data_IF_878923760072
#
_entry.id   IF_878923760072
#
_cell.length_a   1.000
_cell.length_b   1.000
_cell.length_c   1.000
_cell.angle_alpha   90.00
_cell.angle_beta   90.00
_cell.angle_gamma   90.00
#
_symmetry.space_group_name_H-M   'P 1'
#
loop_
_entity.id
_entity.type
_entity.pdbx_description
1 polymer ?
#
# COMPACT_ATOMS: atom_id res chain seq x y z
N UNK A 1 -6.69 -14.08 3.13
CA UNK A 1 -5.53 -12.73 2.55
C UNK A 1 -5.37 -12.65 4.41
N UNK A 2 -4.37 -12.40 5.16
CA UNK A 2 -4.04 -11.52 6.14
C UNK A 2 -4.74 -9.91 6.44
N UNK A 3 -5.53 -9.54 7.86
CA UNK A 3 -5.85 -8.58 7.90
C UNK A 3 -4.74 -7.43 8.08
N UNK A 4 -4.36 -6.42 7.73
CA UNK A 4 -3.62 -5.25 8.29
C UNK A 4 -3.89 -4.35 9.65
N UNK A 5 -3.50 -4.98 10.55
CA UNK A 5 -3.43 -4.94 12.05
C UNK A 5 -2.32 -3.39 12.72
N UNK A 6 -1.51 -3.51 11.99
CA UNK A 6 -0.47 -2.73 12.11
C UNK A 6 0.96 -2.47 11.58
N UNK A 7 1.90 -1.76 12.24
CA UNK A 7 3.17 -1.89 11.70
C UNK A 7 3.75 -3.98 11.39
N UNK A 8 3.51 -4.45 12.84
CA UNK A 8 4.09 -5.59 13.19
C UNK A 8 3.73 -6.97 12.31
N UNK A 9 2.82 -6.36 11.52
CA UNK A 9 2.17 -7.90 10.63
C UNK A 9 1.95 -6.70 9.01
N UNK A 10 2.62 -5.62 8.59
CA UNK A 10 2.94 -4.92 7.44
C UNK A 10 3.09 -5.58 6.29
N UNK A 11 4.71 -6.44 6.74
CA UNK A 11 5.52 -6.72 5.85
C UNK A 11 4.87 -7.56 5.06
N UNK A 12 4.47 -8.94 5.94
CA UNK A 12 3.02 -10.21 5.38
C UNK A 12 2.26 -9.83 4.78
N UNK A 13 1.29 -8.82 5.32
CA UNK A 13 0.39 -8.14 4.51
C UNK A 13 0.36 -8.06 3.03
N UNK A 14 1.66 -6.87 2.99
CA UNK A 14 2.32 -6.27 1.74
C UNK A 14 2.33 -7.33 0.95
N UNK A 15 2.93 -8.45 1.02
CA UNK A 15 3.27 -9.57 0.42
C UNK A 15 2.37 -10.19 -0.28
N UNK A 16 1.24 -10.69 0.98
CA UNK A 16 -0.07 -11.16 0.25
C UNK A 16 -0.90 -10.41 -0.73
N UNK A 17 -1.04 -9.13 -0.47
CA UNK A 17 -1.47 -8.20 -1.37
C UNK A 17 -1.12 -8.29 -2.64
N UNK A 18 -0.12 -8.09 -2.55
CA UNK A 18 0.48 -8.10 -3.92
C UNK A 18 0.69 -9.32 -4.82
N UNK A 19 -0.22 -10.57 -3.81
CA UNK A 19 -0.08 -12.14 -4.81
C UNK A 19 -1.65 -11.76 -5.71
N UNK A 20 -2.67 -10.73 -4.36
CA UNK A 20 -4.21 -10.76 -5.03
C UNK A 20 -3.79 -9.99 -5.76
N UNK A 21 -3.27 -8.68 -5.87
CA UNK A 21 -2.78 -7.53 -7.06
C UNK A 21 -2.20 -8.45 -8.54
N UNK A 22 -1.72 -9.09 -8.37
CA UNK A 22 -1.08 -9.72 -9.30
C UNK A 22 -1.79 -11.13 -9.46
N UNK A 23 -3.04 -11.68 -9.24
CA UNK A 23 -4.10 -12.38 -10.04
C UNK A 23 -4.80 -11.63 -10.38
N UNK A 24 -5.71 -10.21 -9.58
CA UNK A 24 -6.26 -9.38 -10.93
C UNK A 24 -5.50 -8.89 -11.86
N UNK A 25 -4.63 -8.49 -11.79
CA UNK A 25 -3.35 -8.16 -12.88
C UNK A 25 -3.59 -6.51 -12.51
N UNK A 26 -3.33 -6.22 -11.58
CA UNK A 26 -3.75 -4.28 -11.22
C UNK A 26 -2.31 -4.36 -10.43
N UNK A 27 -1.16 -5.71 -10.95
CA UNK A 27 0.13 -5.36 -9.76
C UNK A 27 0.97 -4.36 -11.30
N UNK A 28 0.56 -4.67 -12.15
CA UNK A 28 1.90 -3.22 -13.20
C UNK A 28 1.15 -2.01 -12.82
N UNK A 29 0.02 -1.47 -12.31
CA UNK A 29 -0.52 -0.46 -11.75
C UNK A 29 0.41 0.28 -10.59
N UNK A 30 0.53 -0.98 -9.46
CA UNK A 30 1.37 -0.45 -8.65
C UNK A 30 2.91 0.05 -8.64
N UNK A 31 3.63 -0.88 -9.87
CA UNK A 31 5.19 -0.83 -10.16
C UNK A 31 5.16 0.58 -10.89
N UNK A 32 4.59 0.96 -11.40
CA UNK A 32 4.41 2.17 -12.33
C UNK A 32 4.92 3.17 -11.18
N UNK A 33 3.65 3.47 -10.19
CA UNK A 33 3.96 4.31 -9.09
C UNK A 33 4.91 4.26 -8.11
N UNK A 34 5.36 2.74 -7.59
CA UNK A 34 6.56 2.45 -6.82
C UNK A 34 8.11 3.16 -7.60
N UNK A 35 8.17 3.44 -9.01
CA UNK A 35 9.33 3.56 -9.87
C UNK A 35 8.80 5.18 -10.01
N UNK A 36 7.74 5.77 -9.83
CA UNK A 36 7.25 7.14 -10.25
C UNK A 36 7.37 8.30 -8.81
N UNK A 37 7.57 7.14 -8.05
CA UNK A 37 6.97 8.15 -6.39
C UNK A 37 9.06 8.65 -6.35
N UNK A 38 8.60 10.49 -6.59
CA UNK A 38 9.68 11.42 -6.99
C UNK A 38 9.88 12.32 -7.91
N UNK A 39 8.71 11.84 -9.06
CA UNK A 39 8.73 13.04 -9.99
C UNK A 39 7.62 13.68 -10.12
N UNK A 40 7.73 14.87 -10.30
CA UNK A 40 6.66 15.70 -10.63
C UNK A 40 6.10 15.38 -12.05
N UNK A 41 4.24 15.55 -11.74
CA UNK A 41 4.07 15.57 -12.99
C UNK A 41 3.71 14.08 -13.99
N UNK A 42 2.42 13.29 -13.34
CA UNK A 42 1.55 12.77 -14.22
C UNK A 42 0.11 12.66 -13.75
N UNK A 43 -0.66 13.99 -14.21
CA UNK A 43 -1.78 13.57 -13.95
C UNK A 43 -2.74 13.17 -14.91
N UNK A 44 -1.96 12.89 -15.91
CA UNK A 44 -2.94 12.40 -17.61
C UNK A 44 -3.00 10.75 -17.99
N UNK A 45 -2.82 9.43 -16.41
CA UNK A 45 -2.14 8.30 -17.20
C UNK A 45 -3.73 8.11 -15.45
N UNK A 46 -4.01 8.87 -14.89
CA UNK A 46 -5.20 8.43 -14.46
C UNK A 46 -6.50 8.24 -14.07
N UNK A 47 -7.24 8.74 -15.39
CA UNK A 47 -8.89 8.85 -15.88
C UNK A 47 -8.72 7.69 -16.77
N UNK A 48 -7.96 7.36 -17.05
CA UNK A 48 -7.75 6.02 -18.39
C UNK A 48 -7.63 4.53 -17.20
N UNK A 49 -7.90 4.73 -15.92
CA UNK A 49 -7.12 3.32 -14.81
C UNK A 49 -8.04 3.76 -13.75
N UNK A 50 -9.42 4.88 -13.91
CA UNK A 50 -10.40 4.97 -12.95
C UNK A 50 -10.72 3.59 -12.22
N UNK A 51 -11.24 2.79 -12.91
CA UNK A 51 -11.76 1.12 -12.16
C UNK A 51 -10.56 0.36 -11.91
N UNK A 52 -9.45 0.53 -12.49
CA UNK A 52 -8.26 -0.63 -11.67
C UNK A 52 -8.01 0.24 -10.45
N UNK A 53 -8.17 1.44 -10.33
CA UNK A 53 -8.01 2.46 -9.10
C UNK A 53 -9.01 2.00 -8.34
N UNK A 54 -10.43 1.97 -8.23
CA UNK A 54 -11.27 1.70 -7.10
C UNK A 54 -11.07 0.19 -6.97
N UNK A 55 -10.64 -0.42 -8.18
CA UNK A 55 -10.47 -1.97 -7.73
C UNK A 55 -9.13 -2.45 -6.97
N UNK A 56 -8.23 -1.47 -6.91
CA UNK A 56 -7.12 -1.61 -6.16
C UNK A 56 -7.61 -0.95 -4.79
N UNK A 57 -8.26 -0.11 -4.64
CA UNK A 57 -8.92 0.77 -3.37
C UNK A 57 -9.93 -0.15 -2.50
N UNK A 58 -10.80 -1.08 -3.20
CA UNK A 58 -11.85 -2.26 -2.48
C UNK A 58 -10.90 -3.28 -2.00
N UNK A 59 -9.68 -3.67 -2.99
CA UNK A 59 -9.02 -5.05 -2.41
C UNK A 59 -8.14 -4.62 -0.92
N UNK A 60 -7.53 -3.20 -0.86
CA UNK A 60 -6.83 -2.65 0.20
C UNK A 60 -8.08 -2.27 1.47
N UNK A 61 -9.10 -1.88 1.01
CA UNK A 61 -10.35 -1.57 2.39
C UNK A 61 -10.57 -3.28 2.79
N UNK A 62 -10.52 -4.04 1.87
CA UNK A 62 -11.49 -5.32 2.26
C UNK A 62 -10.30 -5.81 2.92
N UNK A 63 -9.08 -6.04 2.85
CA UNK A 63 -8.06 -6.45 3.67
C UNK A 63 -7.84 -5.87 4.89
N UNK A 64 -7.77 -4.64 5.59
CA UNK A 64 -7.49 -3.90 6.48
C UNK A 64 -8.64 -4.07 7.57
N UNK A 65 -7.92 -3.90 8.88
CA UNK A 65 -8.63 -4.11 10.05
C UNK A 65 -9.53 -2.51 10.06
N UNK A 66 -10.92 -2.42 10.87
CA UNK A 66 -11.02 -1.17 11.14
C UNK A 66 -10.39 -0.47 11.61
N UNK A 67 -9.67 -0.86 12.19
CA UNK A 67 -8.82 0.19 13.58
C UNK A 67 -8.02 1.26 12.29
N UNK A 68 -7.42 0.57 11.51
CA UNK A 68 -6.55 1.34 10.28
C UNK A 68 -7.64 1.59 9.01
N UNK A 69 -8.93 2.10 9.32
CA UNK A 69 -9.25 2.45 8.44
C UNK A 69 -9.00 4.21 8.24
N UNK A 70 -8.95 4.44 9.53
CA UNK A 70 -8.22 6.54 9.40
C UNK A 70 -7.25 6.67 8.50
N UNK A 71 -6.49 5.39 8.39
CA UNK A 71 -5.26 6.02 7.23
C UNK A 71 -5.64 6.13 5.91
N UNK A 72 -6.44 5.32 5.23
CA UNK A 72 -7.05 5.34 3.68
C UNK A 72 -8.54 6.09 3.91
N UNK A 73 -9.35 6.44 5.05
CA UNK A 73 -10.59 7.22 4.51
C UNK A 73 -10.74 8.45 3.66
N UNK A 74 -9.74 9.21 3.56
CA UNK A 74 -9.52 10.06 3.03
C UNK A 74 -9.00 10.25 1.38
N UNK A 75 -8.30 8.62 1.36
CA UNK A 75 -7.99 8.49 -0.37
C UNK A 75 -8.93 8.14 -1.02
N UNK A 76 -9.08 8.62 -2.21
CA UNK A 76 -9.81 8.42 -3.47
C UNK A 76 -9.51 6.99 -4.59
N UNK A 77 -8.35 7.42 -4.61
CA UNK A 77 -7.85 6.37 -4.90
C UNK A 77 -6.54 5.10 -4.97
N UNK A 78 -7.08 3.91 -5.03
CA UNK A 78 -6.13 2.56 -4.09
C UNK A 78 -4.89 2.81 -4.10
N UNK A 79 -4.10 3.52 -5.03
CA UNK A 79 -3.00 3.70 -5.06
C UNK A 79 -2.15 4.66 -4.47
N UNK A 80 -3.25 5.80 -3.95
CA UNK A 80 -2.68 6.73 -3.10
C UNK A 80 -3.03 5.66 -1.51
N UNK A 81 -4.06 5.39 -1.26
CA UNK A 81 -4.09 4.77 -0.19
C UNK A 81 -2.85 3.19 0.01
N UNK A 82 -2.34 2.53 -1.27
CA UNK A 82 -1.09 1.66 -1.46
C UNK A 82 -0.05 2.75 -0.87
N UNK A 83 0.19 4.11 -1.28
CA UNK A 83 1.16 4.90 -0.83
C UNK A 83 1.71 4.90 0.50
N UNK A 84 0.17 5.77 1.08
CA UNK A 84 0.08 5.97 2.34
C UNK A 84 0.29 4.68 3.84
N UNK A 85 0.02 4.11 2.91
CA UNK A 85 0.01 2.75 4.04
C UNK A 85 1.71 2.51 4.00
N UNK A 86 2.14 2.56 2.90
CA UNK A 86 3.91 2.18 2.69
C UNK A 86 4.37 3.31 3.60
N UNK A 87 3.96 4.29 3.09
CA UNK A 87 4.80 5.37 3.95
C UNK A 87 4.60 5.45 5.92
N UNK A 88 3.21 5.05 6.28
CA UNK A 88 2.94 4.77 7.51
C UNK A 88 4.05 3.88 7.92
N UNK A 89 3.93 2.90 7.53
CA UNK A 89 4.72 1.21 8.34
C UNK A 89 6.08 1.28 7.85
N UNK A 90 6.61 1.76 6.73
CA UNK A 90 7.64 1.51 6.21
C UNK A 90 8.91 2.86 6.91
N UNK A 91 8.51 3.44 7.20
CA UNK A 91 8.99 4.95 8.46
C UNK A 91 9.05 4.35 9.57
N UNK A 92 8.05 3.56 10.24
CA UNK A 92 8.45 2.99 11.18
C UNK A 92 9.23 1.51 11.05
N UNK A 93 9.17 0.97 10.39
CA UNK A 93 10.26 -0.08 10.09
C UNK A 93 11.62 0.03 10.45
N UNK A 94 12.04 1.32 10.32
CA UNK A 94 13.35 1.93 10.27
C UNK A 94 14.01 2.06 11.70
N UNK A 95 13.61 2.69 12.36
CA UNK A 95 13.95 2.44 14.14
C UNK A 95 13.92 0.89 14.39
N UNK A 96 12.81 -0.03 14.06
CA UNK A 96 12.91 -1.16 15.02
C UNK A 96 14.26 -1.90 14.18
N UNK A 97 14.37 -1.90 13.09
CA UNK A 97 15.75 -2.53 12.98
C UNK A 97 17.19 -2.12 12.98
N UNK A 98 17.08 -0.97 13.50
CA UNK A 98 18.38 -0.51 14.71
C UNK A 98 18.29 -1.13 15.51
N UNK A 99 17.14 -1.28 16.50
CA UNK A 99 16.83 -1.55 17.46
C UNK A 99 17.44 -3.39 18.10
N UNK A 100 17.23 -4.10 16.77
CA UNK A 100 17.27 -5.54 16.68
C UNK A 100 19.22 -5.36 16.53
N UNK A 101 19.58 -4.29 16.10
CA UNK A 101 21.06 -4.52 16.13
C UNK A 101 22.32 -4.21 17.31
N UNK A 102 21.41 -3.73 18.10
CA UNK A 102 22.22 -2.87 19.54
C UNK A 102 22.24 -4.18 20.63
N UNK A 103 21.42 -5.44 20.53
CA UNK A 103 21.38 -6.59 21.51
C UNK A 103 21.94 -8.01 20.68
N UNK A 104 23.01 -7.46 20.47
CA UNK A 104 24.10 -9.19 19.68
C UNK A 104 25.13 -8.56 19.89
#
# INVERSE_FOLDING_TARGET
VPKLTGSGNHGSWKFAISMVLRRAGLWSIIQILDRQAGRPGHTKAAEDKAKESEEILTIIGLTIDPSQYQHIADCTDGVEAWAKLAEIYEKDSRPSRIALKRDF
#
